data_IF_896703220669
#
_entry.id   IF_896703220669
#
_cell.length_a   1.000
_cell.length_b   1.000
_cell.length_c   1.000
_cell.angle_alpha   90.00
_cell.angle_beta   90.00
_cell.angle_gamma   90.00
#
_symmetry.space_group_name_H-M   'P 1'
#
loop_
_entity.id
_entity.type
_entity.pdbx_description
1 polymer ?
#
# COMPACT_ATOMS: atom_id res chain seq x y z
N UNK A 1 -63.06 -15.22 -14.79
CA UNK A 1 -62.32 -16.20 -14.87
C UNK A 1 -60.86 -15.18 -14.13
N UNK A 2 -60.56 -15.49 -12.58
CA UNK A 2 -59.82 -14.55 -12.23
C UNK A 2 -58.33 -15.17 -12.39
N UNK A 3 -57.46 -14.37 -13.16
CA UNK A 3 -56.10 -14.45 -13.32
C UNK A 3 -55.49 -14.21 -11.75
N UNK A 4 -54.94 -15.28 -11.29
CA UNK A 4 -54.17 -15.34 -10.21
C UNK A 4 -52.41 -14.74 -10.83
N UNK A 5 -52.71 -13.40 -10.51
CA UNK A 5 -51.34 -13.08 -10.79
C UNK A 5 -50.50 -13.71 -9.71
N UNK A 6 -49.23 -14.41 -9.69
CA UNK A 6 -48.39 -14.58 -9.03
C UNK A 6 -47.52 -13.33 -9.03
N UNK A 7 -46.94 -13.12 -7.83
CA UNK A 7 -45.60 -12.30 -7.43
C UNK A 7 -44.51 -13.05 -8.35
N UNK A 8 -43.78 -12.21 -9.29
CA UNK A 8 -42.72 -12.69 -10.16
C UNK A 8 -41.65 -12.24 -8.74
N UNK A 9 -41.10 -12.90 -7.85
CA UNK A 9 -39.94 -12.13 -6.83
C UNK A 9 -38.55 -13.02 -7.49
N UNK A 10 -37.47 -11.95 -7.74
CA UNK A 10 -36.36 -12.28 -8.42
C UNK A 10 -35.88 -12.34 -7.14
N UNK A 11 -36.16 -13.02 -5.93
CA UNK A 11 -35.07 -13.00 -4.90
C UNK A 11 -33.39 -13.86 -5.55
N UNK A 12 -33.11 -14.29 -4.16
CA UNK A 12 -31.61 -15.18 -4.21
C UNK A 12 -31.54 -16.27 -4.84
N UNK A 13 -32.53 -17.14 -4.65
CA UNK A 13 -32.79 -18.25 -5.20
C UNK A 13 -33.01 -18.32 -6.67
N UNK A 14 -34.44 -17.67 -7.11
CA UNK A 14 -34.65 -17.12 -8.34
C UNK A 14 -33.28 -17.08 -9.54
N UNK A 15 -32.08 -16.37 -8.80
CA UNK A 15 -31.01 -16.07 -9.48
C UNK A 15 -30.14 -16.69 -9.65
N UNK A 16 -30.09 -18.00 -8.71
CA UNK A 16 -29.31 -19.33 -8.56
C UNK A 16 -29.54 -20.00 -9.79
N UNK A 17 -30.67 -20.14 -9.36
CA UNK A 17 -31.72 -21.61 -10.37
C UNK A 17 -31.45 -20.93 -12.06
N UNK A 18 -31.19 -19.38 -11.99
CA UNK A 18 -30.58 -18.66 -13.55
C UNK A 18 -29.66 -19.22 -14.13
N UNK A 19 -28.43 -19.05 -13.02
CA UNK A 19 -27.08 -19.08 -12.86
C UNK A 19 -27.15 -20.87 -13.21
N UNK A 20 -27.27 -21.81 -12.53
CA UNK A 20 -27.43 -23.25 -13.19
C UNK A 20 -27.77 -23.41 -14.27
N UNK A 21 -28.87 -22.59 -14.60
CA UNK A 21 -29.72 -23.14 -16.42
C UNK A 21 -28.68 -22.27 -17.39
N UNK A 22 -28.09 -21.52 -16.98
CA UNK A 22 -27.02 -20.78 -17.72
C UNK A 22 -25.86 -22.00 -17.91
N UNK A 23 -25.14 -21.81 -16.94
CA UNK A 23 -24.02 -23.22 -16.55
C UNK A 23 -24.44 -24.21 -17.19
N UNK A 24 -25.33 -24.52 -17.59
CA UNK A 24 -26.11 -25.91 -18.64
C UNK A 24 -26.03 -25.70 -19.81
N UNK A 25 -26.23 -24.59 -19.67
CA UNK A 25 -26.20 -23.90 -22.15
C UNK A 25 -24.71 -23.39 -22.32
N UNK A 26 -23.99 -23.75 -21.22
CA UNK A 26 -22.66 -23.36 -21.54
C UNK A 26 -22.27 -21.96 -21.55
N UNK A 27 -22.97 -21.28 -20.91
CA UNK A 27 -23.03 -19.40 -21.19
C UNK A 27 -22.77 -19.38 -19.63
N UNK A 28 -20.88 -19.01 -19.29
CA UNK A 28 -20.23 -19.20 -18.52
C UNK A 28 -20.73 -17.54 -17.69
N UNK A 29 -20.64 -16.84 -18.93
CA UNK A 29 -20.64 -14.98 -18.38
C UNK A 29 -22.05 -14.41 -17.84
N UNK A 30 -22.83 -15.20 -18.70
CA UNK A 30 -24.38 -14.72 -18.27
C UNK A 30 -24.57 -15.47 -16.91
N UNK A 31 -24.02 -16.76 -16.65
CA UNK A 31 -23.80 -17.09 -15.39
C UNK A 31 -23.19 -16.98 -14.24
N UNK A 32 -21.98 -16.64 -14.43
CA UNK A 32 -21.63 -15.74 -13.38
C UNK A 32 -22.57 -13.98 -13.32
N UNK A 33 -22.68 -13.75 -13.64
CA UNK A 33 -23.56 -12.58 -13.14
C UNK A 33 -25.31 -12.95 -12.41
N UNK A 34 -25.64 -14.15 -13.01
CA UNK A 34 -26.39 -14.80 -12.22
C UNK A 34 -26.36 -14.89 -10.71
N UNK A 35 -25.25 -15.66 -10.59
CA UNK A 35 -24.59 -15.91 -9.59
C UNK A 35 -23.75 -15.17 -8.58
N UNK A 36 -23.51 -13.88 -9.63
CA UNK A 36 -23.19 -12.48 -8.64
C UNK A 36 -24.43 -11.80 -8.08
N UNK A 37 -25.40 -12.07 -8.41
CA UNK A 37 -26.85 -11.50 -7.91
C UNK A 37 -27.68 -12.23 -7.14
N UNK A 38 -27.11 -13.42 -7.10
CA UNK A 38 -27.52 -14.24 -5.82
C UNK A 38 -26.88 -14.31 -5.06
N UNK A 39 -25.71 -13.95 -4.62
CA UNK A 39 -24.75 -13.94 -3.47
C UNK A 39 -25.14 -12.44 -3.27
N UNK A 40 -25.11 -11.21 -4.05
CA UNK A 40 -25.79 -10.19 -3.30
C UNK A 40 -26.85 -9.94 -2.83
N UNK A 41 -27.52 -10.69 -3.33
CA UNK A 41 -28.85 -10.87 -2.74
C UNK A 41 -28.74 -11.44 -1.17
N UNK A 42 -28.51 -12.73 -0.95
CA UNK A 42 -28.14 -13.17 0.48
C UNK A 42 -26.53 -13.72 0.30
N UNK A 43 -25.79 -12.94 1.52
CA UNK A 43 -24.04 -12.98 1.28
C UNK A 43 -24.13 -14.10 2.10
N UNK A 44 -25.08 -14.71 3.10
CA UNK A 44 -24.89 -15.79 3.74
C UNK A 44 -25.10 -17.07 3.69
N UNK A 45 -25.41 -17.29 2.53
CA UNK A 45 -25.89 -18.23 1.45
C UNK A 45 -24.24 -18.91 0.78
N UNK A 46 -23.94 -19.66 1.79
CA UNK A 46 -22.61 -20.81 0.78
C UNK A 46 -22.75 -20.84 -0.12
N UNK A 47 -24.07 -21.90 -0.84
CA UNK A 47 -23.99 -22.04 -1.89
C UNK A 47 -23.92 -21.39 -2.90
N UNK A 48 -24.48 -19.95 -2.84
CA UNK A 48 -24.39 -19.21 -3.84
C UNK A 48 -22.97 -18.23 -4.02
N UNK A 49 -22.53 -18.08 -2.56
CA UNK A 49 -21.00 -17.65 -2.78
C UNK A 49 -19.88 -18.61 -3.26
N UNK A 50 -19.72 -19.93 -3.38
CA UNK A 50 -19.30 -21.17 -3.65
C UNK A 50 -19.80 -21.46 -5.34
N UNK A 51 -20.66 -21.52 -5.74
CA UNK A 51 -20.96 -21.33 -7.15
C UNK A 51 -20.61 -19.91 -7.72
N UNK A 52 -20.36 -18.96 -7.41
CA UNK A 52 -19.76 -17.60 -7.75
C UNK A 52 -18.57 -17.48 -7.80
N UNK A 53 -17.94 -18.20 -6.61
CA UNK A 53 -16.27 -18.34 -6.75
C UNK A 53 -16.12 -19.48 -7.18
N UNK A 54 -16.64 -20.70 -7.49
CA UNK A 54 -16.13 -21.42 -8.55
C UNK A 54 -16.16 -21.18 -10.05
N UNK A 55 -17.25 -20.54 -10.16
CA UNK A 55 -17.53 -20.28 -11.81
C UNK A 55 -16.42 -18.57 -12.38
N UNK A 56 -15.95 -18.16 -11.34
CA UNK A 56 -15.02 -16.92 -11.27
C UNK A 56 -13.46 -17.90 -11.54
N UNK A 57 -13.21 -18.82 -11.14
CA UNK A 57 -11.75 -19.45 -11.37
C UNK A 57 -12.13 -20.49 -12.26
N UNK A 58 -13.30 -20.89 -12.65
CA UNK A 58 -12.84 -21.29 -14.61
C UNK A 58 -12.94 -20.54 -15.55
N UNK A 59 -13.41 -19.31 -15.39
CA UNK A 59 -13.01 -17.96 -16.14
C UNK A 59 -11.69 -17.26 -15.99
N UNK A 60 -10.74 -18.42 -15.32
CA UNK A 60 -9.63 -17.77 -15.01
C UNK A 60 -9.55 -16.57 -13.94
N UNK A 61 -10.21 -16.38 -12.98
CA UNK A 61 -10.18 -15.52 -12.34
C UNK A 61 -10.02 -16.01 -10.63
N UNK A 62 -9.36 -16.98 -10.80
CA UNK A 62 -8.95 -18.18 -9.24
C UNK A 62 -8.39 -16.67 -8.13
N UNK A 63 -7.69 -16.12 -8.40
CA UNK A 63 -6.92 -15.27 -7.15
C UNK A 63 -8.35 -14.37 -6.71
N UNK A 64 -9.19 -13.67 -7.53
CA UNK A 64 -10.27 -13.26 -7.13
C UNK A 64 -11.78 -14.03 -6.15
N UNK A 65 -11.85 -15.50 -6.61
CA UNK A 65 -12.48 -16.22 -5.97
C UNK A 65 -11.76 -16.88 -4.71
N UNK A 66 -10.41 -16.63 -4.29
CA UNK A 66 -9.59 -17.30 -3.36
C UNK A 66 -9.99 -16.11 -2.22
N UNK A 67 -9.79 -14.88 -2.79
CA UNK A 67 -10.02 -13.65 -1.83
C UNK A 67 -11.59 -13.56 -1.24
N UNK A 68 -12.26 -13.77 -2.56
CA UNK A 68 -13.90 -13.55 -1.89
C UNK A 68 -13.83 -14.94 -0.88
N UNK A 69 -13.73 -15.79 -1.18
CA UNK A 69 -13.55 -16.98 -0.08
C UNK A 69 -12.97 -17.45 0.96
N UNK A 70 -11.47 -16.71 1.01
CA UNK A 70 -11.17 -16.48 2.05
C UNK A 70 -11.88 -15.29 3.65
N UNK A 71 -12.36 -14.19 2.62
CA UNK A 71 -12.64 -12.79 3.55
C UNK A 71 -14.22 -13.61 4.26
N UNK A 72 -14.99 -14.46 2.99
CA UNK A 72 -15.90 -14.68 3.69
C UNK A 72 -15.88 -15.88 5.44
N UNK A 73 -14.60 -16.60 4.62
CA UNK A 73 -14.36 -18.23 6.10
C UNK A 73 -14.38 -17.50 6.84
N UNK A 74 -13.43 -16.11 6.87
CA UNK A 74 -13.09 -15.35 8.47
C UNK A 74 -14.32 -14.67 8.92
N UNK A 75 -15.57 -14.44 8.09
CA UNK A 75 -16.75 -13.54 8.40
C UNK A 75 -17.45 -14.58 9.10
N UNK A 76 -17.46 -15.92 8.71
CA UNK A 76 -18.16 -16.83 9.30
C UNK A 76 -17.55 -17.56 10.40
N UNK A 77 -16.35 -17.22 10.87
CA UNK A 77 -15.81 -17.25 12.49
C UNK A 77 -14.93 -19.24 11.82
N UNK A 78 -14.26 -18.87 10.78
CA UNK A 78 -13.32 -19.84 10.34
C UNK A 78 -14.50 -20.97 10.51
N UNK A 79 -16.04 -20.98 9.98
CA UNK A 79 -16.44 -22.67 9.94
C UNK A 79 -15.85 -23.23 9.04
N UNK A 80 -15.96 -24.84 9.44
CA UNK A 80 -14.94 -25.66 8.60
C UNK A 80 -15.43 -26.21 7.35
N UNK A 81 -16.41 -26.15 7.21
CA UNK A 81 -17.51 -25.84 5.51
C UNK A 81 -16.60 -25.12 4.41
N UNK A 82 -15.66 -23.87 4.73
CA UNK A 82 -14.99 -23.39 4.00
C UNK A 82 -13.21 -23.51 3.47
N UNK A 83 -13.24 -25.18 4.27
CA UNK A 83 -11.67 -25.99 4.07
C UNK A 83 -12.80 -26.42 2.78
N UNK A 84 -13.79 -27.08 2.31
CA UNK A 84 -14.30 -28.31 1.33
C UNK A 84 -13.96 -27.35 0.42
N UNK A 85 -14.91 -26.10 0.60
CA UNK A 85 -15.27 -24.84 -0.79
C UNK A 85 -13.39 -24.83 -1.08
N UNK A 86 -12.86 -24.13 -0.26
CA UNK A 86 -11.18 -23.61 -0.82
C UNK A 86 -10.81 -25.20 -1.29
N UNK A 87 -11.64 -26.48 -0.84
CA UNK A 87 -10.39 -27.41 -1.40
C UNK A 87 -10.93 -27.89 -3.40
N UNK A 88 -12.06 -27.58 -2.97
CA UNK A 88 -12.98 -27.40 -4.56
C UNK A 88 -12.80 -26.45 -5.46
N UNK A 89 -12.29 -25.01 -4.65
CA UNK A 89 -11.64 -24.19 -5.80
C UNK A 89 -10.48 -24.76 -6.12
N UNK A 90 -9.72 -25.09 -5.54
CA UNK A 90 -8.28 -25.20 -5.94
C UNK A 90 -8.22 -26.82 -6.67
N UNK A 91 -9.23 -28.07 -6.95
CA UNK A 91 -9.49 -28.59 -8.08
C UNK A 91 -9.95 -27.71 -9.39
N UNK A 92 -10.99 -26.67 -9.08
CA UNK A 92 -10.85 -26.65 -10.51
C UNK A 92 -9.77 -25.41 -10.66
N UNK A 93 -8.82 -24.96 -10.10
CA UNK A 93 -7.59 -24.13 -10.47
C UNK A 93 -6.68 -25.03 -10.80
N UNK A 94 -6.62 -26.52 -10.72
CA UNK A 94 -6.27 -27.20 -10.67
C UNK A 94 -4.55 -27.12 -9.93
N UNK A 95 -4.73 -26.98 -9.00
CA UNK A 95 -3.23 -26.91 -7.91
C UNK A 95 -4.15 -28.20 -6.87
N UNK A 96 -3.12 -29.12 -6.97
CA UNK A 96 -3.75 -30.22 -6.44
C UNK A 96 -2.69 -30.52 -5.07
N UNK A 97 -1.97 -29.89 -4.73
CA UNK A 97 -1.49 -29.91 -3.26
C UNK A 97 -2.61 -29.17 -2.35
N UNK A 98 -2.73 -27.83 -3.21
CA UNK A 98 -3.80 -26.93 -2.01
C UNK A 98 -5.05 -27.84 -2.18
N UNK A 99 -5.48 -28.08 -2.99
CA UNK A 99 -6.97 -28.88 -2.70
C UNK A 99 -6.74 -30.26 -2.04
N UNK A 100 -6.07 -31.05 -2.20
CA UNK A 100 -5.59 -31.90 -0.84
C UNK A 100 -5.57 -31.54 0.37
N UNK A 101 -4.45 -30.62 0.68
CA UNK A 101 -4.33 -30.26 1.98
C UNK A 101 -5.59 -29.46 2.75
N UNK A 102 -6.34 -28.52 2.16
CA UNK A 102 -7.50 -28.26 2.59
C UNK A 102 -7.94 -29.10 2.80
N UNK A 103 -8.73 -29.53 1.64
CA UNK A 103 -9.50 -31.25 2.02
C UNK A 103 -9.22 -31.67 2.76
N UNK A 104 -8.02 -32.48 3.68
CA UNK A 104 -7.61 -32.85 4.89
C UNK A 104 -7.83 -32.02 6.09
N UNK A 105 -7.91 -30.57 5.72
CA UNK A 105 -8.26 -30.25 7.03
C UNK A 105 -10.02 -30.27 7.14
N UNK A 106 -10.89 -30.11 5.94
CA UNK A 106 -12.30 -30.39 6.44
C UNK A 106 -12.26 -31.85 6.55
N UNK A 107 -12.00 -33.40 6.34
CA UNK A 107 -11.97 -34.27 7.17
C UNK A 107 -11.83 -34.15 8.34
N UNK A 108 -10.69 -33.58 8.89
CA UNK A 108 -10.50 -33.39 10.51
C UNK A 108 -11.65 -32.91 11.00
N UNK A 109 -12.58 -31.98 10.59
CA UNK A 109 -13.56 -31.39 11.14
C UNK A 109 -14.84 -32.73 11.09
N UNK A 110 -15.18 -32.60 10.21
CA UNK A 110 -16.04 -33.56 9.18
C UNK A 110 -15.52 -35.03 8.93
N UNK A 111 -15.47 -36.11 9.68
CA UNK A 111 -15.08 -37.11 9.37
C UNK A 111 -15.93 -38.03 9.34
N UNK A 112 -17.17 -38.25 9.13
CA UNK A 112 -18.07 -39.04 9.09
C UNK A 112 -18.47 -38.50 7.34
N UNK A 113 -18.02 -37.32 6.87
CA UNK A 113 -18.70 -37.09 5.13
C UNK A 113 -18.37 -37.87 4.06
N UNK A 114 -17.42 -38.95 3.96
CA UNK A 114 -16.79 -39.47 3.22
C UNK A 114 -16.36 -38.87 2.16
N UNK A 115 -15.39 -37.44 2.29
CA UNK A 115 -14.75 -36.97 1.38
C UNK A 115 -13.38 -37.28 1.40
N UNK A 116 -12.84 -38.00 2.58
CA UNK A 116 -11.67 -38.49 3.12
C UNK A 116 -11.44 -39.84 1.90
N UNK A 117 -12.24 -40.48 1.32
CA UNK A 117 -12.74 -41.89 0.24
C UNK A 117 -12.17 -40.85 -1.10
N UNK A 118 -13.08 -39.40 -0.96
CA UNK A 118 -12.96 -38.98 -2.38
C UNK A 118 -12.02 -38.36 -2.88
N UNK A 119 -11.12 -37.79 -1.70
CA UNK A 119 -9.30 -37.08 -1.78
C UNK A 119 -8.31 -38.19 -2.27
N UNK A 120 -8.45 -39.43 -1.41
CA UNK A 120 -7.89 -40.42 -1.89
C UNK A 120 -8.00 -40.83 -3.32
N UNK A 121 -9.40 -41.24 -3.44
CA UNK A 121 -9.57 -41.42 -5.14
C UNK A 121 -8.81 -40.34 -6.03
N UNK A 122 -9.26 -39.26 -5.78
CA UNK A 122 -8.99 -37.89 -6.63
C UNK A 122 -7.98 -37.69 -7.03
N UNK A 123 -6.77 -37.96 -5.84
CA UNK A 123 -5.37 -37.38 -6.14
C UNK A 123 -4.44 -38.32 -5.70
N UNK A 124 -4.85 -40.01 -6.12
CA UNK A 124 -4.60 -41.44 -5.88
C UNK A 124 -3.25 -41.50 -4.74
N UNK A 125 -3.73 -41.02 -3.78
CA UNK A 125 -2.99 -40.79 -2.57
C UNK A 125 -3.05 -42.16 -1.49
N UNK A 126 -1.77 -43.05 -1.13
CA UNK A 126 -2.15 -44.01 0.46
C UNK A 126 -1.62 -43.21 1.04
N UNK A 127 -2.48 -42.85 2.51
CA UNK A 127 -1.75 -42.26 3.49
C UNK A 127 -1.39 -43.77 4.63
N UNK A 128 0.08 -43.41 4.64
CA UNK A 128 0.74 -44.51 5.96
C UNK A 128 0.65 -44.09 7.30
N UNK A 129 0.28 -42.54 7.72
CA UNK A 129 0.51 -41.63 8.91
C UNK A 129 -0.35 -40.65 8.63
N UNK A 130 -1.84 -40.71 9.59
CA UNK A 130 -2.76 -39.72 9.11
C UNK A 130 -2.20 -38.64 9.79
N UNK A 131 -2.09 -39.46 11.24
CA UNK A 131 -1.63 -37.54 12.04
C UNK A 131 -0.97 -36.83 11.12
N UNK A 132 0.78 -37.74 10.84
CA UNK A 132 1.06 -36.70 10.19
C UNK A 132 0.85 -35.82 8.51
N UNK A 133 0.26 -36.45 8.22
CA UNK A 133 -0.93 -35.68 7.09
C UNK A 133 -1.96 -34.75 7.61
N UNK A 134 -2.45 -34.79 8.17
CA UNK A 134 -3.40 -33.80 9.25
C UNK A 134 -2.60 -32.74 9.96
N UNK A 135 -1.76 -32.91 10.27
CA UNK A 135 -0.74 -31.73 11.18
C UNK A 135 -0.34 -31.26 9.80
N UNK A 136 0.18 -31.39 9.02
CA UNK A 136 0.90 -30.95 7.54
C UNK A 136 -0.06 -29.91 6.86
N UNK A 137 -1.43 -30.52 6.46
CA UNK A 137 -2.90 -30.22 6.57
C UNK A 137 -2.96 -28.85 7.30
N UNK A 138 -3.20 -28.76 8.77
CA UNK A 138 -2.67 -27.40 9.08
C UNK A 138 -1.83 -26.69 9.33
N UNK A 139 -0.63 -26.90 8.99
CA UNK A 139 0.56 -26.43 8.84
C UNK A 139 0.52 -25.43 7.36
N UNK A 140 0.41 -26.37 6.32
CA UNK A 140 -0.25 -25.78 5.26
C UNK A 140 -1.13 -24.13 5.24
N UNK A 141 -2.24 -25.22 5.79
CA UNK A 141 -3.31 -24.16 5.54
C UNK A 141 -3.38 -23.02 6.64
N UNK A 142 -2.35 -22.77 7.50
CA UNK A 142 -2.20 -22.31 8.14
C UNK A 142 -1.33 -21.14 8.00
N UNK A 143 -0.44 -21.63 7.04
CA UNK A 143 0.57 -20.73 6.45
C UNK A 143 0.17 -19.93 5.09
N UNK A 144 -0.77 -20.57 4.89
CA UNK A 144 -1.63 -20.03 3.44
C UNK A 144 -2.50 -18.90 3.47
N UNK A 145 -2.91 -19.40 4.83
CA UNK A 145 -4.43 -17.90 5.51
C UNK A 145 -3.63 -16.90 5.78
N UNK A 146 -2.46 -17.01 6.58
CA UNK A 146 -1.79 -16.28 7.15
C UNK A 146 -0.78 -15.63 6.06
N UNK A 147 -0.55 -15.85 4.98
CA UNK A 147 -0.15 -15.02 4.20
C UNK A 147 -0.88 -13.98 3.11
N UNK A 148 -1.73 -14.80 3.39
CA UNK A 148 -3.46 -14.25 2.32
C UNK A 148 -3.44 -12.56 3.21
N UNK A 149 -3.93 -13.23 4.13
CA UNK A 149 -4.07 -12.11 5.31
C UNK A 149 -3.15 -10.77 5.44
N UNK A 150 -2.12 -11.55 5.85
CA UNK A 150 -0.80 -10.68 5.36
C UNK A 150 -0.66 -9.31 4.40
N UNK A 151 -0.40 -10.53 3.50
CA UNK A 151 -0.33 -9.59 1.57
C UNK A 151 -1.66 -8.41 1.64
N UNK A 152 -2.77 -8.82 2.28
CA UNK A 152 -4.03 -7.20 2.09
C UNK A 152 -3.95 -6.74 3.29
N UNK A 153 -3.23 -6.53 4.05
CA UNK A 153 -2.79 -5.94 5.27
C UNK A 153 -3.59 -5.56 6.70
N UNK A 154 -3.83 -7.01 6.31
CA UNK A 154 -5.18 -7.09 7.45
C UNK A 154 -4.08 -8.29 8.73
N UNK A 155 -3.71 -7.51 9.60
CA UNK A 155 -2.63 -8.33 10.52
C UNK A 155 -2.63 -8.60 11.44
N UNK A 156 -3.81 -7.94 12.34
CA UNK A 156 -4.21 -8.31 13.44
C UNK A 156 -5.45 -9.39 12.93
N UNK A 157 -5.99 -9.62 12.07
CA UNK A 157 -6.80 -10.78 11.34
C UNK A 157 -5.82 -12.17 11.42
N UNK A 158 -4.84 -11.66 11.03
CA UNK A 158 -3.27 -12.58 10.90
C UNK A 158 -3.22 -13.61 11.87
N UNK A 159 -2.67 -12.66 12.89
CA UNK A 159 -2.63 -13.08 14.56
C UNK A 159 -3.96 -13.33 14.98
N UNK A 160 -4.86 -13.43 15.02
CA UNK A 160 -6.46 -13.91 15.31
C UNK A 160 -6.73 -15.24 14.84
N UNK A 161 -6.25 -15.39 13.52
CA UNK A 161 -6.25 -16.89 13.32
C UNK A 161 -5.39 -17.93 13.23
N UNK A 162 -3.74 -17.16 13.61
CA UNK A 162 -2.69 -17.98 13.93
C UNK A 162 -2.89 -18.37 15.70
N UNK A 163 -3.92 -18.04 16.14
CA UNK A 163 -4.04 -18.27 17.28
C UNK A 163 -5.22 -19.27 17.53
N UNK A 164 -5.90 -19.59 16.19
CA UNK A 164 -6.77 -20.83 16.49
C UNK A 164 -6.13 -21.90 16.11
N UNK A 165 -4.77 -22.26 15.35
CA UNK A 165 -4.18 -23.22 15.63
C UNK A 165 -3.79 -23.74 16.50
N UNK A 166 -3.91 -25.38 16.54
CA UNK A 166 -3.14 -26.00 18.03
C UNK A 166 -1.63 -25.42 18.32
N UNK A 167 -1.60 -25.33 19.58
CA UNK A 167 -0.10 -25.11 20.27
C UNK A 167 0.74 -25.43 19.61
N UNK A 168 0.68 -26.73 19.51
CA UNK A 168 2.07 -27.42 19.08
C UNK A 168 2.62 -27.16 17.93
N UNK A 169 1.87 -26.89 17.25
CA UNK A 169 2.20 -26.15 15.74
C UNK A 169 2.79 -24.87 15.66
N UNK A 170 1.77 -23.73 16.65
CA UNK A 170 1.85 -22.29 16.69
C UNK A 170 3.14 -22.15 17.31
N UNK A 171 4.05 -23.51 17.78
CA UNK A 171 5.06 -23.19 18.68
C UNK A 171 6.54 -23.69 17.85
N UNK A 172 5.90 -24.26 16.49
CA UNK A 172 6.85 -24.28 15.39
C UNK A 172 7.72 -23.05 15.00
N UNK A 173 9.08 -23.35 14.14
CA UNK A 173 9.43 -22.08 13.91
C UNK A 173 9.04 -21.57 12.97
N UNK A 174 8.34 -21.70 12.09
CA UNK A 174 7.71 -20.73 11.08
C UNK A 174 6.47 -19.89 11.41
N UNK A 175 6.01 -20.61 12.17
CA UNK A 175 4.59 -19.93 12.76
C UNK A 175 5.20 -18.71 13.65
N UNK A 176 6.25 -19.26 14.60
CA UNK A 176 6.51 -17.86 15.83
C UNK A 176 7.66 -17.08 15.12
N UNK A 177 8.13 -17.38 13.61
CA UNK A 177 8.52 -16.20 12.95
C UNK A 177 7.48 -15.30 12.15
N UNK A 178 5.98 -15.65 11.56
CA UNK A 178 5.03 -15.26 11.34
C UNK A 178 4.49 -14.41 11.91
N UNK A 179 4.73 -15.01 13.28
CA UNK A 179 3.59 -13.93 14.46
C UNK A 179 5.00 -12.84 14.97
N UNK A 180 6.31 -12.96 15.04
CA UNK A 180 7.04 -12.08 15.06
C UNK A 180 6.91 -10.84 14.26
N UNK A 181 6.64 -10.97 12.45
CA UNK A 181 6.37 -10.65 11.94
C UNK A 181 5.59 -9.36 11.64
N UNK A 182 4.06 -10.29 11.94
CA UNK A 182 3.34 -9.76 12.42
C UNK A 182 2.95 -8.54 13.26
N UNK A 183 3.74 -8.77 15.05
CA UNK A 183 3.98 -7.82 15.80
C UNK A 183 5.23 -6.80 15.38
N UNK A 184 5.99 -6.93 14.39
CA UNK A 184 6.90 -5.95 13.92
C UNK A 184 5.86 -5.15 13.29
N UNK A 185 5.14 -5.40 12.13
CA UNK A 185 4.06 -4.18 11.57
C UNK A 185 3.02 -3.50 12.04
N UNK A 186 2.46 -4.51 13.22
CA UNK A 186 1.68 -3.44 14.33
C UNK A 186 2.73 -2.70 15.21
N UNK A 187 3.86 -2.46 14.87
CA UNK A 187 4.79 -1.71 16.14
C UNK A 187 4.94 -2.31 17.59
N UNK A 188 4.58 -3.79 17.65
CA UNK A 188 4.73 -4.20 19.01
C UNK A 188 6.08 -5.03 18.88
N UNK A 189 7.39 -4.06 19.15
CA UNK A 189 8.25 -4.29 19.47
C UNK A 189 9.14 -5.36 19.88
N UNK A 190 9.01 -5.13 21.00
CA UNK A 190 9.16 -6.29 22.71
C UNK A 190 8.68 -7.61 21.97
N UNK A 191 7.34 -7.86 21.84
CA UNK A 191 6.98 -9.19 21.50
C UNK A 191 7.82 -9.82 20.31
N UNK A 192 8.01 -9.07 19.38
CA UNK A 192 8.91 -9.36 18.05
C UNK A 192 10.19 -9.64 18.35
N UNK A 193 11.00 -8.81 19.65
CA UNK A 193 12.08 -9.10 20.03
C UNK A 193 12.50 -10.42 20.89
N UNK A 194 11.31 -10.73 21.50
CA UNK A 194 11.27 -11.59 22.42
C UNK A 194 11.05 -13.00 21.40
N UNK A 195 10.13 -13.21 20.49
CA UNK A 195 10.14 -14.34 19.38
C UNK A 195 11.29 -14.41 18.72
N UNK A 196 11.89 -12.98 17.79
CA UNK A 196 12.92 -13.22 17.45
C UNK A 196 14.17 -13.44 17.88
N UNK A 197 15.05 -13.36 19.35
CA UNK A 197 15.96 -13.73 20.49
C UNK A 197 15.51 -15.23 20.35
N UNK A 198 14.55 -15.68 20.46
CA UNK A 198 13.73 -17.06 20.79
C UNK A 198 14.62 -17.95 19.47
N UNK A 199 13.89 -17.87 18.21
CA UNK A 199 14.55 -18.41 17.34
C UNK A 199 15.92 -18.34 16.86
N UNK A 200 16.91 -16.96 17.16
CA UNK A 200 18.32 -16.86 16.64
C UNK A 200 18.79 -17.82 17.77
N UNK A 201 18.46 -17.87 18.70
CA UNK A 201 19.09 -18.58 19.91
C UNK A 201 18.68 -20.35 19.83
N UNK A 202 17.76 -20.55 19.24
CA UNK A 202 17.77 -22.02 18.46
C UNK A 202 18.57 -22.49 17.33
N UNK A 203 18.57 -20.99 16.39
CA UNK A 203 19.34 -21.48 15.01
C UNK A 203 19.51 -19.91 14.28
N UNK A 204 21.47 -19.57 15.30
CA UNK A 204 21.44 -18.47 14.57
C UNK A 204 21.91 -18.08 13.08
N UNK A 205 21.43 -18.86 12.40
CA UNK A 205 21.34 -18.70 11.41
C UNK A 205 20.56 -18.68 10.25
N UNK A 206 18.74 -18.64 10.82
CA UNK A 206 17.45 -18.22 10.54
C UNK A 206 18.10 -17.26 9.85
N UNK A 207 17.59 -17.01 8.54
CA UNK A 207 17.69 -15.83 7.51
C UNK A 207 16.31 -15.00 7.77
N UNK A 208 14.99 -15.68 7.83
CA UNK A 208 14.10 -15.40 8.42
C UNK A 208 13.59 -14.54 9.60
N UNK A 209 14.59 -14.62 10.62
CA UNK A 209 14.48 -14.21 12.31
C UNK A 209 15.73 -13.16 11.88
N UNK A 210 16.74 -13.78 10.97
CA UNK A 210 18.01 -12.41 10.55
C UNK A 210 17.42 -10.79 10.26
N UNK A 211 16.23 -11.25 9.24
CA UNK A 211 15.73 -10.60 8.21
C UNK A 211 14.50 -9.48 9.35
N UNK A 212 14.08 -10.11 9.94
CA UNK A 212 12.69 -9.64 11.35
C UNK A 212 13.45 -8.77 11.98
N UNK A 213 14.59 -9.50 12.39
CA UNK A 213 15.48 -8.59 13.32
C UNK A 213 16.28 -7.63 12.86
N UNK A 214 16.68 -7.51 11.52
CA UNK A 214 17.37 -6.26 11.32
C UNK A 214 16.21 -5.51 10.96
N UNK A 215 15.52 -5.67 10.39
CA UNK A 215 14.06 -4.60 9.92
C UNK A 215 13.73 -4.13 11.52
N UNK A 216 13.73 -4.91 12.75
CA UNK A 216 13.29 -4.20 14.06
C UNK A 216 14.27 -3.31 14.50
N UNK A 217 15.45 -3.91 14.55
CA UNK A 217 16.78 -2.45 14.86
C UNK A 217 16.68 -1.34 14.02
N UNK A 218 16.41 -1.41 12.69
CA UNK A 218 16.04 -0.50 12.05
C UNK A 218 14.64 0.24 12.28
N UNK A 219 13.64 0.11 12.70
CA UNK A 219 12.66 0.58 12.67
C UNK A 219 13.17 1.59 14.62
N UNK A 220 13.26 0.47 15.62
CA UNK A 220 13.47 1.04 16.66
C UNK A 220 14.85 2.19 16.99
N UNK A 221 15.80 2.46 15.55
CA UNK A 221 17.05 3.27 15.39
C UNK A 221 17.94 2.69 16.40
N UNK A 222 18.21 1.50 16.79
CA UNK A 222 19.16 0.98 17.47
C UNK A 222 20.27 0.66 16.19
N UNK A 223 21.40 1.69 15.72
CA UNK A 223 22.31 1.75 14.62
C UNK A 223 23.12 0.65 14.73
N UNK A 224 23.71 0.22 15.60
CA UNK A 224 24.69 -0.63 16.04
C UNK A 224 24.68 -1.74 15.71
N UNK A 225 23.30 -2.32 16.52
CA UNK A 225 22.79 -3.43 16.32
C UNK A 225 21.75 -3.59 14.89
N UNK A 226 21.56 -2.78 14.21
CA UNK A 226 21.37 -2.43 12.75
C UNK A 226 22.23 -3.36 11.88
N UNK A 227 23.28 -2.16 11.94
CA UNK A 227 24.61 -2.58 11.23
C UNK A 227 25.59 -4.27 11.67
N UNK A 228 25.02 -4.46 12.69
CA UNK A 228 26.05 -5.91 12.85
C UNK A 228 24.67 -6.82 12.34
N UNK A 229 23.28 -6.89 12.41
CA UNK A 229 22.72 -7.66 11.78
C UNK A 229 22.28 -7.67 10.16
N UNK A 230 22.82 -6.54 9.46
CA UNK A 230 22.18 -6.48 8.22
C UNK A 230 24.02 -6.88 7.16
N UNK A 231 25.64 -6.79 8.20
CA UNK A 231 26.17 -7.46 7.64
C UNK A 231 26.05 -8.90 7.76
N UNK A 232 25.42 -9.13 8.87
CA UNK A 232 25.39 -11.19 8.90
C UNK A 232 24.26 -11.55 8.02
N UNK A 233 23.06 -10.82 7.87
CA UNK A 233 22.02 -10.97 6.27
C UNK A 233 22.71 -10.64 5.08
N UNK A 234 23.52 -9.79 5.10
CA UNK A 234 23.92 -9.78 3.36
C UNK A 234 25.23 -11.07 3.00
N UNK A 235 25.75 -12.25 4.47
CA UNK A 235 26.36 -13.38 3.57
C UNK A 235 25.55 -14.44 3.56
N UNK A 236 24.45 -14.44 4.52
CA UNK A 236 23.37 -15.50 4.08
C UNK A 236 22.96 -15.77 3.04
N UNK A 237 23.37 -17.45 2.66
CA UNK A 237 22.09 -17.82 1.10
C UNK A 237 21.24 -18.17 1.20
N UNK A 238 20.01 -17.43 1.13
CA UNK A 238 19.06 -18.48 1.11
C UNK A 238 18.95 -19.72 -0.07
N UNK A 239 18.52 -21.48 1.15
CA UNK A 239 18.11 -22.19 0.46
C UNK A 239 17.93 -22.92 -0.94
N UNK A 240 16.46 -21.77 -0.89
CA UNK A 240 15.39 -21.85 -1.97
C UNK A 240 14.94 -20.64 -2.67
N UNK A 241 14.15 -21.04 -3.21
CA UNK A 241 13.78 -19.80 -4.52
C UNK A 241 12.71 -18.59 -3.11
N UNK A 242 11.73 -19.28 -2.56
CA UNK A 242 10.86 -18.51 -2.07
C UNK A 242 11.56 -17.87 -0.60
N UNK A 243 12.51 -18.34 0.08
CA UNK A 243 13.48 -17.88 0.94
C UNK A 243 14.13 -16.27 0.19
N UNK A 244 15.04 -16.79 -0.74
CA UNK A 244 15.58 -16.09 -2.01
C UNK A 244 14.59 -14.69 -2.61
N UNK A 245 13.72 -15.16 -2.40
CA UNK A 245 12.93 -14.10 -2.63
C UNK A 245 12.23 -12.79 -1.34
N UNK A 246 12.33 -13.69 -0.71
CA UNK A 246 11.69 -13.00 1.01
C UNK A 246 12.82 -12.04 1.25
N UNK A 247 14.18 -13.26 1.68
CA UNK A 247 15.52 -12.18 1.90
C UNK A 247 15.84 -10.83 0.91
N UNK A 248 15.60 -11.04 -0.65
CA UNK A 248 15.77 -10.13 -1.58
C UNK A 248 14.94 -9.17 -1.62
N UNK A 249 14.18 -9.21 -1.13
CA UNK A 249 13.05 -8.19 -0.83
C UNK A 249 13.07 -7.48 0.29
N UNK A 250 13.95 -8.15 1.40
CA UNK A 250 13.92 -6.83 2.98
C UNK A 250 15.22 -6.32 2.61
N UNK A 251 16.30 -7.00 1.69
CA UNK A 251 17.64 -6.12 1.66
C UNK A 251 17.10 -5.55 1.01
N UNK A 252 16.43 -5.25 -0.34
CA UNK A 252 15.51 -4.10 -1.28
C UNK A 252 15.28 -3.00 -0.76
N UNK A 253 14.38 -3.22 0.71
CA UNK A 253 13.84 -2.05 1.65
C UNK A 253 15.09 -1.49 2.47
N UNK A 254 16.17 -2.65 2.83
CA UNK A 254 17.45 -1.74 3.65
C UNK A 254 17.59 -1.25 2.71
N UNK A 255 17.95 -0.65 0.88
CA UNK A 255 18.43 -0.65 0.44
C UNK A 255 20.23 -1.20 0.09
N UNK A 256 19.97 -2.24 0.44
CA UNK A 256 21.33 -3.33 0.11
C UNK A 256 21.05 -3.80 -1.25
N UNK A 257 20.94 -2.87 -2.69
CA UNK A 257 20.42 -3.05 -4.25
C UNK A 257 21.45 -3.59 -4.17
N UNK A 258 22.66 -4.09 -4.34
CA UNK A 258 23.76 -4.98 -4.90
C UNK A 258 23.07 -6.69 -4.29
N UNK A 259 23.44 -6.72 -3.67
CA UNK A 259 22.59 -7.87 -2.68
C UNK A 259 21.55 -8.33 -3.50
N UNK A 260 20.32 -7.20 -2.76
CA UNK A 260 18.80 -7.22 -3.46
C UNK A 260 19.17 -8.01 -5.08
N UNK A 261 19.52 -7.23 -5.88
CA UNK A 261 19.69 -7.74 -7.09
C UNK A 261 20.12 -8.99 -7.18
N UNK A 262 21.27 -9.96 -6.81
CA UNK A 262 22.00 -10.79 -6.71
C UNK A 262 21.18 -12.11 -6.34
N UNK A 263 20.20 -11.62 -5.33
CA UNK A 263 19.25 -13.12 -5.03
C UNK A 263 18.00 -12.87 -5.80
N UNK A 264 17.39 -11.26 -6.55
CA UNK A 264 16.01 -11.22 -6.98
C UNK A 264 16.45 -12.07 -8.54
N UNK A 265 17.73 -11.47 -9.12
CA UNK A 265 17.54 -11.27 -10.46
C UNK A 265 17.75 -12.94 -11.45
N UNK A 266 17.71 -13.85 -10.72
CA UNK A 266 18.20 -15.10 -11.07
C UNK A 266 16.23 -15.81 -11.16
N UNK A 267 15.57 -15.03 -10.40
CA UNK A 267 13.96 -15.46 -9.89
C UNK A 267 13.27 -15.02 -10.98
N UNK A 268 13.70 -14.01 -11.52
CA UNK A 268 13.09 -13.43 -12.99
C UNK A 268 13.85 -13.98 -14.16
N UNK A 269 14.63 -14.37 -14.30
CA UNK A 269 15.49 -14.46 -15.28
C UNK A 269 14.93 -16.50 -15.79
N UNK A 270 15.01 -17.06 -14.87
CA UNK A 270 14.71 -18.51 -14.69
C UNK A 270 12.90 -18.32 -15.11
N UNK A 271 12.40 -17.25 -15.11
CA UNK A 271 10.56 -17.38 -15.18
C UNK A 271 9.69 -17.88 -14.34
N UNK A 272 10.41 -18.31 -12.99
CA UNK A 272 9.73 -19.76 -12.02
C UNK A 272 8.51 -18.48 -11.52
N UNK A 273 8.98 -17.30 -10.95
CA UNK A 273 8.55 -16.60 -10.49
C UNK A 273 8.12 -14.58 -11.21
N UNK A 274 7.12 -14.60 -11.67
CA UNK A 274 7.26 -12.94 -11.59
C UNK A 274 5.59 -12.18 -10.62
N UNK A 275 6.32 -11.53 -10.09
CA UNK A 275 4.93 -10.96 -9.24
C UNK A 275 5.41 -9.12 -9.30
N UNK A 276 4.34 -8.40 -9.22
CA UNK A 276 4.74 -7.06 -8.71
C UNK A 276 5.86 -6.87 -7.91
N UNK A 277 5.58 -7.39 -6.76
CA UNK A 277 6.82 -6.99 -5.78
C UNK A 277 8.37 -7.41 -6.33
N UNK A 278 8.50 -8.22 -7.32
CA UNK A 278 9.92 -8.78 -7.59
C UNK A 278 10.28 -7.75 -8.64
N UNK A 279 8.93 -7.59 -9.34
CA UNK A 279 9.51 -6.38 -10.55
C UNK A 279 9.95 -4.74 -9.70
N UNK A 280 9.01 -4.73 -8.90
CA UNK A 280 9.43 -3.15 -8.17
C UNK A 280 10.62 -3.53 -7.32
N UNK A 281 11.62 -4.45 -7.15
CA UNK A 281 12.65 -4.30 -6.05
C UNK A 281 13.45 -4.53 -7.07
N UNK A 282 13.53 -5.20 -8.15
CA UNK A 282 14.41 -5.29 -9.55
C UNK A 282 14.38 -3.89 -9.88
N UNK A 283 13.32 -3.51 -10.57
CA UNK A 283 13.21 -1.44 -10.45
C UNK A 283 13.96 -0.84 -9.94
N UNK A 284 14.07 -0.84 -8.68
CA UNK A 284 14.88 -0.08 -7.51
C UNK A 284 16.21 -0.45 -7.25
N UNK A 285 16.17 -1.69 -7.32
CA UNK A 285 18.53 -2.51 -6.98
C UNK A 285 18.42 -2.08 -8.25
N UNK A 286 18.16 -1.87 -9.76
CA UNK A 286 19.26 -2.14 -10.93
C UNK A 286 19.25 -0.48 -11.38
N UNK A 287 18.61 0.29 -10.40
CA UNK A 287 18.66 1.59 -10.11
C UNK A 287 19.35 2.49 -9.50
N UNK A 288 19.63 2.18 -8.62
CA UNK A 288 20.52 2.20 -7.59
C UNK A 288 22.29 1.63 -8.13
N UNK A 289 22.48 0.41 -8.69
CA UNK A 289 23.72 -0.11 -8.91
C UNK A 289 24.10 0.68 -10.16
N UNK A 290 22.99 1.36 -11.14
CA UNK A 290 23.76 1.83 -12.33
C UNK A 290 23.46 0.96 -13.51
N UNK A 291 21.93 0.05 -12.69
CA UNK A 291 21.98 -0.42 -14.79
C UNK A 291 20.44 0.11 -15.00
N UNK A 292 20.62 1.51 -15.99
CA UNK A 292 18.98 1.86 -15.81
C UNK A 292 18.03 2.00 -16.45
N UNK A 293 18.78 1.02 -17.80
CA UNK A 293 17.65 0.94 -18.89
C UNK A 293 17.21 -0.87 -18.48
N UNK A 294 17.91 -1.51 -17.75
CA UNK A 294 17.05 -2.55 -16.63
C UNK A 294 16.06 -2.05 -15.97
N UNK A 295 16.07 -1.17 -15.27
CA UNK A 295 15.59 -0.41 -14.15
C UNK A 295 14.36 0.16 -14.86
N UNK A 296 13.87 0.35 -15.71
CA UNK A 296 12.90 0.76 -17.16
C UNK A 296 12.59 -0.14 -17.41
N UNK A 297 12.75 -1.26 -17.86
CA UNK A 297 12.26 -2.81 -18.32
C UNK A 297 11.40 -3.05 -17.43
N UNK A 298 11.78 -3.27 -15.50
CA UNK A 298 11.36 -4.05 -15.01
C UNK A 298 10.51 -2.84 -14.49
N UNK A 299 10.56 -1.29 -14.38
CA UNK A 299 9.37 -0.50 -14.39
C UNK A 299 7.91 -0.86 -15.35
N UNK A 300 8.28 -0.64 -16.41
CA UNK A 300 7.63 -0.50 -17.42
C UNK A 300 6.41 -1.95 -17.54
N UNK A 301 7.32 -3.13 -17.03
CA UNK A 301 6.55 -4.30 -16.71
C UNK A 301 5.85 -4.41 -15.74
N UNK A 302 6.36 -4.21 -14.06
CA UNK A 302 5.41 -4.00 -13.54
C UNK A 302 4.45 -3.21 -13.51
N UNK A 303 4.05 -2.03 -14.31
CA UNK A 303 3.00 -1.12 -14.41
C UNK A 303 1.90 -1.89 -15.31
N UNK A 304 2.45 -3.21 -15.95
CA UNK A 304 1.51 -4.00 -16.93
C UNK A 304 1.26 -5.42 -16.13
N UNK A 305 1.30 -5.34 -15.19
CA UNK A 305 0.58 -6.71 -14.19
C UNK A 305 -0.50 -6.29 -13.14
N UNK A 306 -0.33 -4.99 -12.53
CA UNK A 306 -1.41 -4.82 -11.84
C UNK A 306 -1.29 -3.14 -11.54
N UNK A 307 -2.71 -2.41 -11.77
CA UNK A 307 -3.22 -1.14 -11.45
C UNK A 307 -2.96 -1.14 -9.97
N UNK A 308 -1.29 -0.94 -9.59
CA UNK A 308 -1.05 -0.12 -8.10
C UNK A 308 -0.91 0.91 -8.23
N UNK A 309 -1.49 1.73 -7.43
CA UNK A 309 -0.88 3.28 -6.91
C UNK A 309 0.18 3.33 -6.84
N UNK A 310 1.51 2.73 -7.19
CA UNK A 310 2.98 3.36 -7.32
C UNK A 310 2.78 4.02 -8.44
N UNK A 311 2.80 5.38 -8.17
CA UNK A 311 3.43 6.56 -9.44
C UNK A 311 4.27 7.36 -9.65
N UNK A 312 5.56 6.70 -9.15
CA UNK A 312 6.37 7.37 -9.00
C UNK A 312 8.03 6.48 -9.16
N UNK A 313 8.44 6.66 -10.08
CA UNK A 313 9.37 5.69 -10.56
C UNK A 313 10.87 6.22 -9.56
N UNK A 314 11.80 4.98 -9.45
CA UNK A 314 12.68 5.34 -9.02
C UNK A 314 13.70 6.82 -9.15
N UNK A 315 14.15 6.98 -10.48
CA UNK A 315 14.28 8.23 -10.71
C UNK A 315 13.53 9.75 -11.04
N UNK A 316 12.12 9.22 -10.59
CA UNK A 316 11.42 10.38 -10.33
C UNK A 316 11.88 10.90 -9.08
N UNK A 317 11.96 9.55 -8.04
CA UNK A 317 12.27 9.92 -6.90
C UNK A 317 13.21 10.74 -6.81
N UNK A 318 14.36 10.40 -7.36
CA UNK A 318 15.81 10.70 -7.31
C UNK A 318 15.95 12.33 -8.05
N UNK A 319 15.20 12.47 -8.96
CA UNK A 319 15.50 13.59 -9.28
C UNK A 319 14.02 14.70 -8.49
N UNK A 320 13.16 14.58 -7.66
CA UNK A 320 12.49 14.78 -6.64
C UNK A 320 13.19 15.06 -4.96
N UNK A 321 14.10 13.83 -4.84
CA UNK A 321 15.61 14.76 -3.84
C UNK A 321 16.38 15.85 -4.17
N UNK A 322 17.16 15.30 -5.79
CA UNK A 322 17.79 16.39 -6.16
C UNK A 322 17.30 17.44 -6.13
N UNK A 323 15.93 18.24 -6.71
CA UNK A 323 15.12 19.24 -6.66
C UNK A 323 15.47 19.70 -5.32
N UNK A 324 15.35 19.28 -4.08
CA UNK A 324 15.19 19.37 -2.96
C UNK A 324 16.10 19.97 -2.05
N UNK A 325 17.65 19.40 -2.50
CA UNK A 325 18.67 19.78 -2.57
C UNK A 325 19.36 21.17 -2.75
N UNK A 326 18.62 21.31 -4.26
CA UNK A 326 18.90 22.66 -5.09
C UNK A 326 17.84 23.77 -4.52
N UNK A 327 16.72 23.19 -3.99
CA UNK A 327 15.83 24.68 -3.09
C UNK A 327 16.08 24.99 -1.89
N UNK A 328 16.94 23.99 -1.04
CA UNK A 328 17.52 23.68 0.27
C UNK A 328 18.66 25.37 0.27
N UNK A 329 19.91 24.99 -0.99
CA UNK A 329 20.76 25.90 -1.20
C UNK A 329 20.56 27.40 -2.20
N UNK A 330 19.29 27.26 -2.71
CA UNK A 330 18.98 28.22 -3.02
C UNK A 330 17.95 29.32 -2.53
N UNK A 331 17.05 28.77 -1.62
CA UNK A 331 15.90 29.21 -0.49
C UNK A 331 16.34 29.53 0.87
N UNK A 332 16.77 28.17 1.32
CA UNK A 332 16.82 28.08 2.89
C UNK A 332 17.98 28.60 3.45
N UNK A 333 19.06 28.91 3.28
CA UNK A 333 20.11 29.39 3.55
C UNK A 333 20.27 30.91 3.08
N UNK A 334 19.43 31.28 2.65
CA UNK A 334 18.82 32.80 2.25
C UNK A 334 19.17 34.06 3.80
N UNK A 335 19.41 34.79 3.85
CA UNK A 335 19.26 35.67 4.87
C UNK A 335 17.83 36.68 5.48
N UNK A 336 17.08 36.10 3.97
CA UNK A 336 15.48 37.11 4.05
C UNK A 336 14.57 35.52 4.44
N UNK A 337 13.63 35.84 5.56
CA UNK A 337 12.64 34.96 5.81
C UNK A 337 11.34 34.70 5.11
N UNK A 338 11.51 35.50 4.19
CA UNK A 338 10.12 35.49 2.90
C UNK A 338 10.81 34.58 1.99
N UNK A 339 12.55 35.15 1.39
CA UNK A 339 12.84 33.59 0.93
C UNK A 339 12.69 32.25 1.28
N UNK A 340 12.64 31.73 2.77
CA UNK A 340 13.08 31.09 2.90
C UNK A 340 11.92 30.13 3.07
N UNK A 341 10.62 31.03 3.31
CA UNK A 341 9.03 30.63 3.51
C UNK A 341 8.56 30.33 1.98
N UNK A 342 9.19 30.95 1.13
CA UNK A 342 8.76 30.57 -0.36
C UNK A 342 9.82 29.21 -0.89
N UNK A 343 10.81 28.79 -0.31
CA UNK A 343 11.61 27.74 -0.25
C UNK A 343 10.88 26.27 -0.20
N UNK A 344 10.39 27.18 1.28
CA UNK A 344 9.67 25.49 2.32
C UNK A 344 8.08 25.21 1.38
N UNK A 345 7.51 26.66 0.75
CA UNK A 345 6.31 26.26 -0.49
C UNK A 345 7.02 26.01 -1.86
N UNK A 346 8.14 25.82 -1.99
CA UNK A 346 8.41 24.95 -3.21
C UNK A 346 9.20 23.49 -3.07
N UNK A 347 9.53 23.52 -2.28
CA UNK A 347 9.63 22.07 -1.19
C UNK A 347 8.27 20.89 -1.24
N UNK A 348 7.12 21.71 -0.67
CA UNK A 348 6.24 20.76 -0.27
C UNK A 348 5.41 20.80 -1.58
N UNK A 349 5.82 21.35 -2.93
CA UNK A 349 5.11 21.32 -4.33
C UNK A 349 6.24 20.59 -4.94
N UNK A 350 6.68 19.54 -4.85
CA UNK A 350 7.81 18.84 -5.23
C UNK A 350 7.20 17.65 -5.52
N UNK A 351 7.32 16.95 -6.40
CA UNK A 351 6.60 15.37 -6.33
C UNK A 351 7.07 14.30 -6.56
N UNK A 352 7.45 13.12 -6.03
CA UNK A 352 6.34 12.91 -4.90
C UNK A 352 6.86 13.67 -3.45
N UNK A 353 5.34 14.09 -2.93
CA UNK A 353 6.12 14.49 -1.78
C UNK A 353 6.25 14.13 -0.65
N UNK A 354 6.61 12.45 -0.63
CA UNK A 354 7.10 11.74 0.50
C UNK A 354 8.86 11.59 0.00
N UNK A 355 9.37 12.11 -0.96
CA UNK A 355 11.02 12.46 -1.29
C UNK A 355 11.52 12.91 -0.30
N UNK A 356 10.90 13.92 0.74
CA UNK A 356 11.89 14.39 1.50
C UNK A 356 11.37 13.87 2.90
N UNK A 357 11.51 12.56 2.99
CA UNK A 357 11.26 11.99 3.69
C UNK A 357 12.56 11.30 4.15
N UNK A 358 13.58 11.04 5.41
CA UNK A 358 14.80 11.03 4.97
C UNK A 358 15.80 11.65 4.41
N UNK A 359 15.52 13.18 3.92
CA UNK A 359 16.28 14.28 3.08
C UNK A 359 17.28 14.85 4.22
N UNK A 360 17.85 14.84 3.82
CA UNK A 360 19.02 15.58 4.62
C UNK A 360 18.84 17.27 4.98
N UNK A 361 17.94 17.30 4.14
CA UNK A 361 16.91 19.15 4.45
C UNK A 361 16.33 19.18 5.75
N UNK A 362 16.18 18.41 6.27
CA UNK A 362 15.70 18.21 7.83
C UNK A 362 16.74 19.25 8.83
N UNK A 363 17.68 18.84 8.18
CA UNK A 363 19.14 19.47 9.25
C UNK A 363 19.14 21.23 8.91
N UNK A 364 19.27 21.54 7.90
CA UNK A 364 18.79 22.99 7.58
C UNK A 364 17.75 23.53 8.13
N UNK A 365 16.44 22.44 7.86
CA UNK A 365 15.05 23.15 8.44
C UNK A 365 15.19 23.25 9.73
N UNK A 366 15.47 22.19 10.61
CA UNK A 366 15.81 22.23 12.21
C UNK A 366 16.59 23.38 12.53
N UNK A 367 17.40 24.16 11.55
CA UNK A 367 18.00 24.92 12.36
C UNK A 367 17.03 26.36 11.77
N UNK A 368 16.34 26.34 11.23
CA UNK A 368 15.75 27.58 11.00
C UNK A 368 14.86 28.47 12.40
N UNK A 369 14.10 29.42 12.06
CA UNK A 369 13.39 30.75 13.08
C UNK A 369 12.38 29.87 13.39
N UNK A 370 11.83 29.99 14.48
CA UNK A 370 10.00 29.17 14.55
C UNK A 370 9.31 29.75 13.59
N UNK A 371 8.99 30.34 13.04
CA UNK A 371 8.16 30.58 12.15
C UNK A 371 8.07 29.94 10.83
N UNK A 372 9.20 29.99 10.49
CA UNK A 372 9.71 28.54 9.23
C UNK A 372 9.10 27.11 9.64
N UNK A 373 9.85 26.90 10.67
CA UNK A 373 9.01 25.73 11.72
C UNK A 373 7.75 25.46 11.51
N UNK A 374 7.13 26.64 12.43
CA UNK A 374 5.15 26.50 12.22
C UNK A 374 4.71 26.82 10.73
N UNK A 375 5.39 26.96 9.97
CA UNK A 375 5.12 26.68 8.58
C UNK A 375 5.52 24.94 7.77
N UNK A 376 6.49 24.60 8.25
CA UNK A 376 6.57 23.26 7.65
C UNK A 376 5.72 22.24 8.86
N UNK A 377 5.45 22.41 10.27
CA UNK A 377 3.89 21.96 11.02
C UNK A 377 2.81 21.98 9.67
N UNK A 378 2.53 23.26 9.59
CA UNK A 378 1.43 23.48 8.93
C UNK A 378 1.22 22.80 7.35
N UNK A 379 2.32 22.45 6.53
CA UNK A 379 2.57 21.91 5.01
C UNK A 379 2.38 20.70 5.48
N UNK A 380 3.07 20.07 6.65
CA UNK A 380 3.27 18.44 6.58
C UNK A 380 3.00 17.76 7.44
N UNK A 381 2.11 18.63 8.60
CA UNK A 381 1.74 17.75 9.57
C UNK A 381 0.34 18.13 9.81
N UNK A 382 -0.10 18.92 8.91
CA UNK A 382 -1.60 19.05 9.21
C UNK A 382 -1.66 20.12 10.27
N UNK A 383 -1.04 21.36 10.73
CA UNK A 383 -1.45 22.21 11.74
C UNK A 383 -2.37 23.27 11.57
N UNK A 384 -2.88 23.73 11.78
CA UNK A 384 -4.40 24.74 11.25
C UNK A 384 -3.68 26.17 12.11
N UNK A 385 -3.15 26.84 10.84
CA UNK A 385 -2.28 28.21 11.62
C UNK A 385 -3.11 29.50 10.74
N UNK A 386 -3.58 30.43 11.08
CA UNK A 386 -4.59 31.43 10.69
C UNK A 386 -3.76 31.93 9.55
N UNK A 387 -3.11 32.66 10.42
CA UNK A 387 -1.94 33.48 9.19
C UNK A 387 -1.28 32.95 8.11
N UNK A 388 0.12 32.33 9.14
CA UNK A 388 0.27 30.99 7.47
C UNK A 388 -0.62 30.33 6.62
N UNK A 389 -1.58 30.05 7.01
CA UNK A 389 -2.68 29.55 6.36
C UNK A 389 -3.09 30.21 4.90
N UNK A 390 -3.43 31.75 5.86
CA UNK A 390 -4.04 32.89 4.57
C UNK A 390 -2.46 33.02 3.38
N UNK A 391 -1.52 33.16 4.25
CA UNK A 391 -0.42 33.41 3.28
C UNK A 391 -0.42 32.27 2.28
N UNK A 392 0.11 31.30 2.60
CA UNK A 392 -0.11 29.61 1.58
C UNK A 392 -1.43 29.86 0.78
N UNK A 393 -2.56 30.35 1.20
CA UNK A 393 -3.91 30.65 0.05
C UNK A 393 -3.50 31.64 -0.95
N UNK A 394 -2.90 32.22 -0.39
CA UNK A 394 -2.45 33.07 -1.83
C UNK A 394 -1.68 32.82 -2.83
N UNK A 395 -0.67 31.96 -1.69
CA UNK A 395 0.45 31.53 -3.18
C UNK A 395 -0.07 30.32 -3.93
N UNK A 396 -1.16 29.15 -3.31
CA UNK A 396 -2.18 28.33 -4.10
C UNK A 396 -2.81 29.09 -4.95
N UNK A 397 -3.32 30.49 -4.88
CA UNK A 397 -4.18 31.27 -5.71
C UNK A 397 -3.24 31.13 -6.81
N UNK A 398 -1.98 31.93 -6.68
CA UNK A 398 -1.34 32.53 -7.57
C UNK A 398 -0.57 31.19 -8.37
N UNK A 399 -0.53 29.96 -7.83
CA UNK A 399 0.05 28.64 -9.05
C UNK A 399 -1.44 28.40 -9.58
N UNK A 400 -2.29 28.04 -8.80
CA UNK A 400 -3.80 27.93 -9.92
C UNK A 400 -3.84 29.21 -11.31
N UNK A 401 -3.41 30.10 -10.76
CA UNK A 401 -3.34 31.34 -11.79
C UNK A 401 -2.82 31.34 -12.64
N UNK A 402 -1.06 30.82 -12.88
CA UNK A 402 -0.27 30.21 -13.97
C UNK A 402 0.55 31.63 -13.49
N UNK A 403 0.67 32.26 -11.85
CA UNK A 403 1.70 32.99 -11.28
C UNK A 403 2.86 32.84 -10.55
N UNK A 404 3.68 31.43 -10.93
CA UNK A 404 4.42 30.97 -10.15
C UNK A 404 5.86 32.09 -10.31
N UNK A 405 6.48 32.58 -10.62
CA UNK A 405 7.72 33.57 -11.16
C UNK A 405 7.89 33.69 -9.67
N UNK A 406 9.24 33.61 -9.08
CA UNK A 406 9.78 33.78 -7.75
C UNK A 406 9.56 35.42 -6.81
N UNK A 407 9.95 36.33 -7.68
CA UNK A 407 9.41 37.64 -7.73
C UNK A 407 7.80 37.98 -7.29
N UNK A 408 6.84 37.64 -7.98
CA UNK A 408 5.36 37.66 -7.41
C UNK A 408 5.10 36.96 -6.72
N UNK A 409 5.03 35.85 -6.02
CA UNK A 409 5.15 34.93 -4.87
C UNK A 409 5.83 35.70 -3.67
N UNK A 410 6.85 36.06 -3.58
CA UNK A 410 8.15 37.29 -3.28
C UNK A 410 7.04 38.52 -2.48
N UNK A 411 6.71 39.18 -3.56
CA UNK A 411 6.13 40.37 -3.28
C UNK A 411 4.83 39.66 -2.60
N UNK A 412 3.74 38.93 -2.80
CA UNK A 412 2.76 38.41 -2.14
C UNK A 412 3.42 38.44 -0.67
N UNK A 413 4.16 37.48 -0.36
CA UNK A 413 4.64 37.06 1.19
C UNK A 413 4.72 38.24 1.48
N UNK A 414 5.33 39.07 1.37
CA UNK A 414 5.92 40.54 1.56
C UNK A 414 4.32 41.63 1.95
N UNK A 415 3.61 41.34 1.10
CA UNK A 415 2.07 42.20 1.20
C UNK A 415 1.57 41.62 2.31
N UNK A 416 1.44 40.38 2.43
CA UNK A 416 0.43 39.71 3.67
C UNK A 416 1.78 39.91 4.66
N UNK A 417 2.20 40.16 4.72
CA UNK A 417 2.97 40.26 6.65
C UNK A 417 2.57 41.53 6.37
N UNK A 418 3.25 42.89 5.91
CA UNK A 418 2.16 43.97 6.54
C UNK A 418 1.40 44.47 6.60
N UNK A 419 0.20 43.58 5.41
CA UNK A 419 -0.75 44.10 5.49
C UNK A 419 -1.64 43.52 6.69
N UNK A 420 -1.10 42.45 7.39
CA UNK A 420 -0.93 41.52 8.60
C UNK A 420 -0.58 42.61 10.00
N UNK A 421 0.70 42.90 9.63
CA UNK A 421 1.02 43.23 10.95
C UNK A 421 0.43 44.99 11.01
N UNK A 422 -0.39 45.28 10.02
CA UNK A 422 -0.91 46.82 9.95
C UNK A 422 -2.47 46.53 10.51
N UNK A 423 -2.82 45.14 10.94
CA UNK A 423 -4.08 44.51 11.40
C UNK A 423 -5.30 44.73 10.58
N UNK A 424 -4.86 44.63 8.86
CA UNK A 424 -5.95 44.44 7.69
C UNK A 424 -6.95 43.30 7.96
N UNK A 425 -8.07 43.48 8.53
CA UNK A 425 -8.71 42.58 7.77
C UNK A 425 -9.05 41.76 6.14
N UNK A 426 -8.30 40.51 6.71
CA UNK A 426 -7.91 39.88 4.95
C UNK A 426 -8.94 38.53 4.84
N UNK A 427 -10.83 39.44 4.85
CA UNK A 427 -11.75 38.42 4.37
C UNK A 427 -11.50 37.86 3.13
N UNK A 428 -10.86 38.13 2.07
CA UNK A 428 -11.03 37.34 1.03
C UNK A 428 -9.37 37.27 0.05
N UNK A 429 -8.64 36.19 0.50
CA UNK A 429 -7.10 36.32 0.00
C UNK A 429 -6.52 36.23 -1.45
N UNK A 430 -7.79 35.63 -1.94
CA UNK A 430 -7.52 35.83 -3.31
C UNK A 430 -7.93 37.04 -3.86
N UNK A 431 -8.83 38.02 -3.71
CA UNK A 431 -8.70 39.29 -4.01
C UNK A 431 -7.06 40.52 -3.23
N UNK A 432 -6.95 40.12 -2.52
CA UNK A 432 -5.66 40.57 -1.86
C UNK A 432 -4.35 40.20 -2.36
N UNK A 433 -4.31 38.79 -2.95
CA UNK A 433 -3.68 38.30 -3.86
C UNK A 433 -3.42 38.76 -5.18
N UNK A 434 -4.82 39.40 -5.75
CA UNK A 434 -5.06 39.53 -6.87
C UNK A 434 -4.35 41.43 -6.68
N UNK A 435 -4.78 42.20 -5.85
CA UNK A 435 -4.55 43.17 -5.36
C UNK A 435 -3.03 43.50 -5.57
N UNK A 436 -2.12 42.34 -5.18
CA UNK A 436 -0.50 42.49 -4.43
C UNK A 436 -0.16 42.34 -6.10
N UNK A 437 -0.44 41.45 -7.45
CA UNK A 437 0.21 41.60 -8.33
C UNK A 437 -0.53 42.41 -9.57
N UNK A 438 -1.55 43.26 -9.00
CA UNK A 438 -2.24 44.34 -9.81
C UNK A 438 -0.74 45.68 -9.63
N UNK A 439 -0.54 45.76 -8.31
CA UNK A 439 0.72 46.53 -8.26
C UNK A 439 2.30 45.98 -8.50
N UNK A 440 2.23 44.80 -8.42
CA UNK A 440 3.67 44.44 -8.91
C UNK A 440 3.70 43.74 -10.46
N UNK A 441 2.67 44.31 -11.31
CA UNK A 441 2.98 44.24 -12.84
C UNK A 441 4.37 44.44 -13.62
N UNK A 442 5.83 44.68 -13.07
CA UNK A 442 6.43 44.50 -14.15
C UNK A 442 6.79 44.53 -15.13
N UNK A 443 5.71 46.15 -16.14
CA UNK A 443 5.84 45.94 -17.32
C UNK A 443 4.85 44.78 -17.72
N UNK A 444 4.11 44.23 -17.51
CA UNK A 444 3.23 43.69 -17.74
C UNK A 444 1.58 43.82 -18.01
N UNK A 445 0.95 44.10 -18.98
CA UNK A 445 -0.48 44.46 -19.11
C UNK A 445 -1.34 44.02 -18.17
N UNK A 446 -1.61 43.81 -17.32
CA UNK A 446 -2.28 43.63 -16.39
C UNK A 446 -3.91 44.03 -16.04
N UNK A 447 -4.87 43.62 -16.38
CA UNK A 447 -6.05 44.07 -15.99
C UNK A 447 -7.10 43.88 -15.23
N UNK A 448 -7.54 44.46 -14.22
CA UNK A 448 -8.57 44.21 -13.16
C UNK A 448 -9.61 43.08 -13.47
N UNK A 449 -9.87 43.11 -15.04
CA UNK A 449 -10.66 41.84 -15.13
C UNK A 449 -10.08 40.59 -15.10
N UNK A 450 -8.86 40.48 -15.92
CA UNK A 450 -8.06 39.67 -16.09
C UNK A 450 -7.84 39.36 -14.52
N UNK A 451 -7.63 39.95 -13.54
CA UNK A 451 -7.73 39.67 -11.89
C UNK A 451 -8.27 38.74 -11.39
N UNK A 452 -9.46 39.37 -11.55
CA UNK A 452 -11.02 38.98 -10.89
C UNK A 452 -11.46 37.25 -11.76
N UNK A 453 -11.42 37.02 -13.06
CA UNK A 453 -11.38 36.12 -13.56
C UNK A 453 -10.16 35.00 -13.17
N UNK A 454 -9.45 35.22 -13.03
CA UNK A 454 -8.21 34.36 -12.48
C UNK A 454 -8.00 33.64 -11.03
N UNK A 455 -8.80 34.78 -10.33
CA UNK A 455 -8.42 35.02 -9.13
C UNK A 455 -10.00 34.19 -8.22
N UNK A 456 -11.28 34.46 -8.99
CA UNK A 456 -12.27 33.82 -8.63
C UNK A 456 -12.61 34.82 -7.38
N UNK A 457 -12.67 36.38 -8.06
CA UNK A 457 -12.82 37.15 -7.22
C UNK A 457 -14.09 37.95 -7.51
N UNK A 458 -14.55 39.09 -7.06
CA UNK A 458 -15.35 40.01 -7.83
C UNK A 458 -14.81 41.36 -7.53
N UNK A 459 -14.99 42.38 -8.90
CA UNK A 459 -14.62 43.61 -8.59
C UNK A 459 -14.60 44.50 -7.39
N UNK A 460 -15.74 43.94 -7.24
CA UNK A 460 -15.99 45.16 -5.79
C UNK A 460 -15.14 44.77 -4.62
N UNK A 461 -14.68 43.42 -4.55
CA UNK A 461 -13.39 43.10 -3.49
C UNK A 461 -12.04 43.28 -3.79
N UNK A 462 -12.09 43.22 -5.33
CA UNK A 462 -10.78 43.68 -5.82
C UNK A 462 -10.43 44.52 -5.65
N UNK A 463 -11.32 45.68 -5.50
CA UNK A 463 -10.92 47.50 -5.46
C UNK A 463 -11.13 47.69 -3.89
N UNK A 464 -11.67 47.28 -2.89
CA UNK A 464 -11.31 47.35 -1.95
C UNK A 464 -10.32 46.45 -1.18
N UNK A 465 -9.76 45.58 -1.95
CA UNK A 465 -8.41 45.05 -1.74
C UNK A 465 -7.35 45.73 -2.07
N UNK A 466 -7.35 46.21 -3.33
CA UNK A 466 -6.33 47.54 -4.04
C UNK A 466 -6.25 48.84 -3.06
N UNK A 467 -7.63 49.14 -2.72
CA UNK A 467 -7.72 50.61 -1.64
C UNK A 467 -6.51 49.81 -0.09
N UNK A 468 -6.33 48.73 0.43
CA UNK A 468 -6.26 48.33 1.21
C UNK A 468 -4.51 48.34 1.24
N UNK A 469 -4.47 47.78 0.04
CA UNK A 469 -2.92 47.59 -0.02
C UNK A 469 -2.11 48.94 -0.89
N UNK A 470 -2.76 49.92 -1.24
CA UNK A 470 -2.03 51.32 -1.29
C UNK A 470 -1.54 51.66 -0.23
N UNK A 471 -2.11 51.34 0.68
CA UNK A 471 -2.18 52.37 1.87
C UNK A 471 -0.79 51.72 3.09
N UNK A 472 -0.29 50.62 2.53
CA UNK A 472 0.55 50.03 3.40
C UNK A 472 2.09 50.54 2.84
#
# INVERSE_FOLDING_TARGET
MNRKVIPFDQNGEFHFNQGLKKTEQNKKHAALKSFQKAYELDQNNLAYLSQYAYLLAENGRGAEAEHILINAFIQHQYDAEFYFILSQLYTIMNDPNKAFLFGVEYVKYEPDSGYDEELEQMFEVSIQDEDEVEREATRFTGQHLFQHLFMNARIEEALDYLNTIPVSIQEEREFRNQKAMAALFLNRFEEAHELLEQLLKEDRTDMHALSHMTLLYYHTGEEEKYQAFLKKLEVVQPLDDDARFKVGLVLNFLQQYERSYELLFPLYKNQVFISFQLLHALSHASYHIGHVEESHMFWDRMQTFHQVNEMHSPWQRHEATARITELETEYLKDDDPYRRLLGLYKIYNIVPRDAILGHEVWDTIESLEDYEKLYISFLFQGLKLVRLGRMHKGLEAMRKAGYENEDDQLAWIETFHTLYDSKVELEDISAFTAATLYFHQRGRKITKRSLVDNFDTSLYRLNKALEAVRQI
#
